data_IF_233146264051
#
_entry.id   IF_233146264051
#
_cell.length_a   1.000
_cell.length_b   1.000
_cell.length_c   1.000
_cell.angle_alpha   90.00
_cell.angle_beta   90.00
_cell.angle_gamma   90.00
#
_symmetry.space_group_name_H-M   'P 1'
#
loop_
_entity.id
_entity.type
_entity.pdbx_description
1 polymer ?
#
# COMPACT_ATOMS: atom_id res chain seq x y z
N UNK A 1 -0.36 1.20 17.04
CA UNK A 1 -0.81 0.87 16.13
C UNK A 1 -1.81 1.40 15.70
N UNK A 2 -1.96 2.32 14.73
CA UNK A 2 -3.22 3.01 14.05
C UNK A 2 -3.37 3.00 12.78
N UNK A 3 -4.27 2.33 11.84
CA UNK A 3 -4.39 2.26 10.59
C UNK A 3 -4.62 3.81 9.95
N UNK A 4 -4.57 4.93 9.50
CA UNK A 4 -4.70 5.98 9.16
C UNK A 4 -5.20 5.78 7.29
N UNK A 5 -5.87 6.94 6.92
CA UNK A 5 -6.87 6.68 5.68
C UNK A 5 -5.79 7.03 4.41
N UNK A 6 -5.60 6.54 3.11
CA UNK A 6 -4.41 6.19 2.69
C UNK A 6 -4.02 7.66 1.94
N UNK A 7 -4.86 8.78 1.84
CA UNK A 7 -5.15 10.42 1.64
C UNK A 7 -3.94 10.77 2.87
N UNK A 8 -3.51 10.66 3.67
CA UNK A 8 -2.34 10.76 4.84
C UNK A 8 -1.43 10.39 4.30
N UNK A 9 -0.72 8.70 4.33
CA UNK A 9 0.15 7.72 3.70
C UNK A 9 1.26 9.21 2.89
N UNK A 10 2.53 8.58 3.73
CA UNK A 10 3.66 9.46 3.19
C UNK A 10 4.17 8.96 1.87
N UNK A 11 4.50 10.20 0.82
CA UNK A 11 4.69 10.01 -0.45
C UNK A 11 6.20 9.85 -0.83
N UNK A 12 6.67 9.44 0.03
CA UNK A 12 8.82 9.36 0.00
C UNK A 12 9.05 8.47 -0.28
N UNK A 13 8.30 7.20 -0.78
CA UNK A 13 8.63 6.20 -1.44
C UNK A 13 9.26 4.72 -0.53
N UNK A 14 9.05 5.19 1.04
CA UNK A 14 9.61 4.54 1.82
C UNK A 14 8.18 3.05 1.94
N UNK A 15 8.97 2.06 2.76
CA UNK A 15 7.47 0.64 2.60
C UNK A 15 6.63 1.23 3.72
N UNK A 16 5.64 0.30 3.77
CA UNK A 16 4.26 1.04 4.46
C UNK A 16 3.69 -0.14 4.47
N UNK A 17 2.71 -0.39 5.76
CA UNK A 17 1.68 -1.97 5.33
C UNK A 17 0.10 -1.33 4.94
N UNK A 18 -0.13 -1.62 3.81
CA UNK A 18 -1.23 -1.02 3.48
C UNK A 18 -2.16 -1.98 3.20
N UNK A 19 -3.46 -1.34 3.15
CA UNK A 19 -5.01 -2.07 3.68
C UNK A 19 -5.57 -2.02 1.84
N UNK A 20 -5.90 -3.10 1.46
CA UNK A 20 -6.73 -2.90 0.09
C UNK A 20 -7.75 -3.78 0.34
N UNK A 21 -9.34 -2.95 -0.02
CA UNK A 21 -10.38 -3.43 0.56
C UNK A 21 -11.30 -4.42 -0.76
N UNK A 22 -10.35 -4.92 -1.76
CA UNK A 22 -11.56 -5.95 -3.38
C UNK A 22 -11.92 -7.24 -2.43
N UNK A 23 -12.25 -7.93 -3.43
CA UNK A 23 -13.09 -8.65 -2.77
C UNK A 23 -12.37 -9.85 -1.89
N UNK A 24 -11.04 -10.13 -1.94
CA UNK A 24 -10.18 -10.74 -1.44
C UNK A 24 -9.55 -9.49 -0.53
N UNK A 25 -9.82 -9.02 0.75
CA UNK A 25 -9.06 -8.14 1.45
C UNK A 25 -8.03 -8.41 1.52
N UNK A 26 -6.85 -7.77 1.81
CA UNK A 26 -5.66 -8.08 1.86
C UNK A 26 -4.61 -6.79 2.75
N UNK A 27 -3.50 -7.41 3.29
CA UNK A 27 -2.99 -6.28 3.64
C UNK A 27 -1.28 -6.67 3.28
N UNK A 28 -0.84 -5.64 2.60
CA UNK A 28 0.52 -5.98 1.86
C UNK A 28 1.18 -4.92 2.01
N UNK A 29 2.57 -5.12 1.77
CA UNK A 29 3.83 -4.06 1.99
C UNK A 29 4.14 -3.57 0.53
N UNK A 30 3.84 -2.33 0.47
CA UNK A 30 3.74 -1.45 -0.33
C UNK A 30 4.72 -0.06 -0.15
N UNK A 31 4.30 1.10 -1.53
CA UNK A 31 5.70 2.24 -1.37
C UNK A 31 4.46 2.75 -2.70
N UNK A 32 4.78 4.42 -2.26
CA UNK A 32 4.52 5.32 -3.47
C UNK A 32 5.45 5.46 -4.25
N UNK A 33 5.01 5.73 -6.13
CA UNK A 33 6.51 6.00 -6.50
C UNK A 33 5.55 6.52 -8.05
N UNK A 34 6.08 8.26 -7.86
CA UNK A 34 5.85 8.83 -8.65
C UNK A 34 6.06 8.47 -10.13
N UNK A 35 7.08 7.58 -10.63
CA UNK A 35 7.13 7.44 -11.49
C UNK A 35 6.16 6.14 -12.51
N UNK A 36 5.09 5.94 -11.66
CA UNK A 36 3.75 5.35 -12.01
C UNK A 36 2.86 5.44 -11.71
N UNK A 37 2.61 6.72 -10.97
CA UNK A 37 1.82 7.87 -10.05
C UNK A 37 0.94 7.19 -9.38
N UNK A 38 1.26 6.48 -8.84
CA UNK A 38 0.59 5.43 -7.64
C UNK A 38 1.07 4.70 -6.75
N UNK A 39 0.31 3.91 -5.71
CA UNK A 39 0.93 2.86 -4.83
C UNK A 39 1.49 1.46 -5.81
N UNK A 40 2.38 1.10 -4.75
CA UNK A 40 2.77 -0.06 -5.92
C UNK A 40 2.98 -1.20 -4.59
N UNK A 41 3.32 -2.68 -5.10
CA UNK A 41 3.71 -3.92 -4.46
C UNK A 41 4.72 -4.28 -4.16
N UNK A 42 5.25 -4.70 -3.40
CA UNK A 42 6.69 -5.05 -2.97
C UNK A 42 7.04 -6.70 -3.63
N UNK A 43 5.57 -7.49 -2.91
CA UNK A 43 5.79 -8.82 -2.87
C UNK A 43 4.53 -9.15 -4.57
N UNK A 44 5.57 -8.84 -5.87
CA UNK A 44 4.75 -8.78 -6.77
C UNK A 44 4.29 -10.17 -7.68
N UNK A 45 3.02 -11.03 -7.18
CA UNK A 45 2.14 -11.55 -8.14
C UNK A 45 1.09 -10.81 -8.40
N UNK A 46 0.65 -9.58 -7.63
CA UNK A 46 -0.25 -8.55 -7.98
C UNK A 46 0.23 -7.13 -8.31
N UNK A 47 1.39 -7.24 -9.09
CA UNK A 47 1.65 -6.16 -9.60
C UNK A 47 0.92 -5.90 -11.43
N UNK A 48 0.30 -6.73 -11.66
CA UNK A 48 -0.11 -6.92 -12.77
C UNK A 48 -1.49 -6.50 -13.04
N UNK A 49 -2.23 -6.06 -11.70
CA UNK A 49 -3.65 -6.18 -11.33
C UNK A 49 -3.70 -4.40 -10.46
N UNK A 50 -3.15 -3.67 -11.33
CA UNK A 50 -3.62 -2.21 -10.13
C UNK A 50 -4.64 -1.81 -10.83
N UNK A 51 -5.53 -2.49 -11.10
CA UNK A 51 -7.35 -1.73 -11.20
C UNK A 51 -7.65 -0.70 -10.03
N UNK A 52 -8.43 0.36 -10.41
CA UNK A 52 -8.48 0.78 -9.81
C UNK A 52 -9.63 0.61 -8.28
N UNK A 53 -10.18 -1.23 -8.24
CA UNK A 53 -10.37 -1.18 -7.48
C UNK A 53 -9.21 -2.23 -6.31
N UNK A 54 -8.09 -1.94 -6.21
CA UNK A 54 -7.05 -2.64 -5.47
C UNK A 54 -6.40 -1.32 -5.25
N UNK A 55 -6.67 -0.08 -5.37
CA UNK A 55 -5.87 0.71 -4.33
C UNK A 55 -5.93 1.02 -3.33
N UNK A 56 -5.35 0.79 -2.29
CA UNK A 56 -4.91 1.09 -0.82
C UNK A 56 -6.34 1.73 -0.42
N UNK A 57 -6.66 1.83 0.96
CA UNK A 57 -7.75 2.18 1.42
C UNK A 57 -7.15 3.15 2.48
N UNK A 58 -6.11 2.60 3.66
CA UNK A 58 -5.22 2.48 4.74
C UNK A 58 -4.29 1.98 4.47
N UNK A 59 -3.05 2.61 5.39
CA UNK A 59 -1.90 2.67 5.81
C UNK A 59 -1.47 2.54 7.33
N UNK A 60 -0.07 1.88 7.48
CA UNK A 60 0.35 1.77 8.75
C UNK A 60 1.74 1.85 8.79
N UNK A 61 2.67 2.36 8.96
CA UNK A 61 4.03 2.28 9.10
C UNK A 61 4.20 0.60 9.35
N UNK A 62 5.21 0.42 8.89
CA UNK A 62 6.11 -0.85 9.78
C UNK A 62 6.64 -1.11 10.90
N UNK A 63 6.22 -1.97 12.03
CA UNK A 63 6.91 -2.43 13.37
C UNK A 63 8.50 -2.05 12.95
N UNK A 64 9.49 -1.65 13.75
CA UNK A 64 10.95 -1.61 14.17
C UNK A 64 10.99 -3.14 13.78
N UNK A 65 12.03 -3.50 13.29
CA UNK A 65 12.54 -5.25 13.56
C UNK A 65 12.37 -5.22 14.74
N UNK A 66 12.19 -6.70 15.52
CA UNK A 66 12.56 -6.81 16.71
C UNK A 66 14.19 -6.84 17.03
#
# INVERSE_FOLDING_TARGET
MKWEPIETAPKDGRDLWLYTPNDEPAQVVGYWADSFGGWNWRDSVIAEMASEEMQPTHWQELPEAP
#
